data_IF_286803463942
#
_entry.id   IF_286803463942
#
_cell.length_a   1.000
_cell.length_b   1.000
_cell.length_c   1.000
_cell.angle_alpha   90.00
_cell.angle_beta   90.00
_cell.angle_gamma   90.00
#
_symmetry.space_group_name_H-M   'P 1'
#
loop_
_entity.id
_entity.type
_entity.pdbx_description
1 polymer ?
#
# COMPACT_ATOMS: atom_id res chain seq x y z
N UNK A 1 -29.11 -5.19 -14.88
CA UNK A 1 -28.39 -6.35 -13.85
C UNK A 1 -27.36 -6.25 -13.21
N UNK A 2 -27.64 -6.81 -12.25
CA UNK A 2 -25.99 -6.96 -10.72
C UNK A 2 -24.84 -7.29 -11.52
N UNK A 3 -23.63 -7.23 -11.57
CA UNK A 3 -23.06 -7.64 -11.71
C UNK A 3 -21.83 -7.93 -10.82
N UNK A 4 -21.57 -8.88 -9.47
CA UNK A 4 -21.35 -9.29 -8.42
C UNK A 4 -19.84 -9.13 -9.34
N UNK A 5 -19.10 -7.97 -8.04
CA UNK A 5 -17.51 -8.24 -7.89
C UNK A 5 -16.76 -8.89 -7.01
N UNK A 6 -15.78 -9.57 -7.26
CA UNK A 6 -15.47 -10.39 -6.06
C UNK A 6 -13.83 -9.32 -5.65
N UNK A 7 -13.88 -9.11 -3.95
CA UNK A 7 -12.36 -8.16 -3.82
C UNK A 7 -11.66 -9.62 -3.25
N UNK A 8 -10.41 -9.89 -3.73
CA UNK A 8 -9.44 -10.54 -2.56
C UNK A 8 -8.90 -10.05 -1.55
N UNK A 9 -8.77 -10.09 -1.08
CA UNK A 9 -7.85 -9.58 0.55
C UNK A 9 -6.96 -10.51 1.11
N UNK A 10 -5.66 -9.67 0.89
CA UNK A 10 -4.80 -11.39 1.39
C UNK A 10 -4.34 -10.20 2.84
N UNK A 11 -4.02 -10.70 3.90
CA UNK A 11 -3.34 -10.58 5.26
C UNK A 11 -2.25 -11.15 5.00
N UNK A 12 -1.22 -10.41 4.75
CA UNK A 12 0.19 -11.06 4.47
C UNK A 12 1.01 -11.26 5.65
N UNK A 13 0.41 -10.83 6.77
CA UNK A 13 1.01 -10.99 8.38
C UNK A 13 -0.19 -11.76 8.86
N UNK A 14 -1.05 -12.04 8.61
CA UNK A 14 -2.42 -12.42 9.16
C UNK A 14 -3.08 -11.94 10.23
N UNK A 15 -2.57 -10.47 10.18
CA UNK A 15 -3.21 -9.15 11.14
C UNK A 15 -3.83 -8.51 10.40
N UNK A 16 -5.27 -7.83 11.24
CA UNK A 16 -5.73 -6.95 10.21
C UNK A 16 -5.42 -5.55 9.80
N UNK A 17 -4.21 -5.62 11.22
CA UNK A 17 -3.98 -4.03 10.81
C UNK A 17 -2.87 -3.64 10.24
N UNK A 18 -2.66 -5.17 9.72
CA UNK A 18 -0.72 -5.37 9.01
C UNK A 18 -0.86 -5.16 7.63
N UNK A 19 0.02 -5.69 6.75
CA UNK A 19 0.24 -5.37 5.03
C UNK A 19 -1.01 -5.87 4.83
N UNK A 20 -1.76 -5.87 3.87
CA UNK A 20 -2.40 -6.29 2.82
C UNK A 20 -2.50 -5.72 1.30
N UNK A 21 -3.41 -7.17 1.23
CA UNK A 21 -2.96 -6.82 -0.78
C UNK A 21 -4.40 -6.65 -0.85
N UNK A 22 -5.06 -6.26 -1.95
CA UNK A 22 -6.55 -5.97 -2.27
C UNK A 22 -6.88 -6.25 -3.70
N UNK A 23 -6.69 -7.00 -4.07
CA UNK A 23 -7.32 -7.33 -5.89
C UNK A 23 -8.93 -7.33 -6.16
N UNK A 24 -9.12 -7.07 -7.47
CA UNK A 24 -10.44 -7.34 -7.72
C UNK A 24 -10.39 -8.24 -8.76
N UNK A 25 -11.59 -8.95 -8.78
CA UNK A 25 -11.43 -9.98 -9.24
C UNK A 25 -11.27 -9.86 -11.32
N UNK A 26 -10.62 -10.78 -11.52
CA UNK A 26 -10.16 -10.50 -13.17
C UNK A 26 -9.44 -9.23 -13.44
N UNK A 27 -9.03 -8.49 -12.49
CA UNK A 27 -8.36 -7.06 -12.51
C UNK A 27 -6.58 -7.85 -12.52
N UNK A 28 -5.81 -7.27 -13.28
CA UNK A 28 -4.10 -7.01 -13.27
C UNK A 28 -3.88 -6.24 -12.40
N UNK A 29 -4.48 -5.40 -11.67
CA UNK A 29 -4.08 -4.18 -10.59
C UNK A 29 -4.23 -4.64 -9.07
N UNK A 30 -3.37 -4.49 -8.17
CA UNK A 30 -3.40 -5.23 -7.13
C UNK A 30 -2.72 -3.51 -6.24
N UNK A 31 -3.80 -3.94 -5.07
CA UNK A 31 -3.54 -2.35 -4.32
C UNK A 31 -2.82 -2.60 -3.11
N UNK A 32 -1.61 -2.63 -2.23
CA UNK A 32 -1.44 -2.25 -1.05
C UNK A 32 -1.53 -1.65 -0.12
N UNK A 33 -1.64 -1.87 1.15
CA UNK A 33 -1.97 -1.25 2.02
C UNK A 33 -0.72 -1.64 3.34
N UNK A 34 0.55 -0.59 3.36
CA UNK A 34 1.55 -1.23 3.81
C UNK A 34 1.34 0.03 5.29
N UNK A 35 1.48 -0.39 6.26
CA UNK A 35 2.06 0.58 7.63
C UNK A 35 3.34 0.74 7.65
N UNK A 36 4.39 1.93 8.00
CA UNK A 36 5.17 2.02 7.72
C UNK A 36 5.99 1.56 8.54
N UNK A 37 5.69 1.04 9.84
CA UNK A 37 6.30 0.36 10.61
C UNK A 37 6.23 -1.31 10.21
N UNK A 38 6.04 -1.77 8.64
CA UNK A 38 5.89 -2.99 8.22
C UNK A 38 6.92 -3.02 6.81
N UNK A 39 7.30 -1.72 6.31
CA UNK A 39 8.10 -1.34 5.29
C UNK A 39 9.07 -2.80 4.72
N UNK A 40 9.61 -2.85 5.56
CA UNK A 40 10.85 -3.72 5.32
C UNK A 40 10.46 -5.25 5.08
N UNK A 41 9.19 -5.74 6.06
CA UNK A 41 8.64 -7.02 5.22
C UNK A 41 7.64 -6.75 4.53
N UNK A 42 7.25 -6.00 3.51
CA UNK A 42 6.55 -5.80 2.53
C UNK A 42 7.49 -5.73 1.45
N UNK A 43 8.95 -5.52 1.61
CA UNK A 43 10.28 -5.93 0.75
C UNK A 43 10.16 -7.28 0.01
N UNK A 44 9.55 -7.97 1.02
CA UNK A 44 9.51 -9.51 0.63
C UNK A 44 8.34 -10.24 0.05
N UNK A 45 7.37 -8.85 -0.37
CA UNK A 45 6.09 -9.37 -1.33
C UNK A 45 6.45 -9.98 -2.78
N UNK A 46 6.20 -10.86 -3.13
CA UNK A 46 5.81 -10.75 -4.59
C UNK A 46 5.27 -9.52 -5.25
N UNK A 47 5.43 -9.16 -6.45
CA UNK A 47 5.08 -8.27 -7.54
C UNK A 47 5.01 -6.76 -6.84
N UNK A 48 5.65 -6.38 -5.84
CA UNK A 48 5.35 -4.98 -5.12
C UNK A 48 6.47 -4.33 -5.72
N UNK A 49 7.20 -4.90 -6.13
CA UNK A 49 8.29 -3.87 -6.87
C UNK A 49 8.26 -3.48 -8.25
N UNK A 50 7.01 -3.97 -8.75
CA UNK A 50 6.62 -2.70 -9.98
C UNK A 50 6.01 -1.61 -9.99
N UNK A 51 6.41 -1.28 -11.11
CA UNK A 51 6.11 0.56 -11.11
C UNK A 51 4.63 0.68 -10.76
N UNK A 52 4.25 1.63 -10.80
CA UNK A 52 2.89 1.70 -9.74
C UNK A 52 2.77 3.47 -9.08
N UNK A 53 2.21 4.29 -9.13
CA UNK A 53 1.09 5.17 -8.14
C UNK A 53 1.21 4.45 -6.53
N UNK A 54 1.51 5.97 -5.64
CA UNK A 54 1.42 5.30 -4.33
C UNK A 54 0.99 7.07 -3.47
N UNK A 55 0.56 6.39 -2.73
CA UNK A 55 0.01 7.70 -1.49
C UNK A 55 0.72 7.36 -0.59
N UNK A 56 1.28 8.18 0.03
CA UNK A 56 1.03 8.37 1.56
C UNK A 56 0.59 9.19 2.38
N UNK A 57 0.43 8.43 3.57
CA UNK A 57 -0.54 8.79 4.25
C UNK A 57 -0.67 9.31 6.17
N UNK A 58 -1.23 10.50 6.47
CA UNK A 58 -1.00 10.43 7.68
C UNK A 58 -1.95 10.19 8.35
N UNK A 59 -2.45 8.99 9.00
CA UNK A 59 -3.83 8.88 9.52
C UNK A 59 -3.94 9.24 11.31
N UNK A 60 -4.82 9.81 11.73
CA UNK A 60 -4.60 10.00 13.04
C UNK A 60 -5.59 8.57 13.50
N UNK A 61 -5.67 9.35 15.11
CA UNK A 61 -6.15 7.68 16.23
C UNK A 61 -7.74 7.26 15.87
N UNK A 62 -8.31 7.87 15.00
CA UNK A 62 -9.59 8.01 14.27
C UNK A 62 -9.84 7.45 12.80
N UNK A 63 -8.36 7.18 12.19
CA UNK A 63 -8.33 6.37 11.13
C UNK A 63 -8.82 7.71 9.97
N UNK A 64 -8.75 8.90 10.40
CA UNK A 64 -8.66 10.22 9.32
C UNK A 64 -7.57 10.51 8.90
N UNK A 65 -7.64 10.69 7.52
CA UNK A 65 -6.19 11.29 6.71
C UNK A 65 -6.36 12.84 6.75
N UNK A 66 -4.95 13.12 7.58
CA UNK A 66 -4.78 14.36 8.05
C UNK A 66 -3.73 15.13 7.11
N UNK A 67 -2.94 14.07 6.29
CA UNK A 67 -2.11 14.64 5.19
C UNK A 67 -1.99 13.61 4.34
N UNK A 68 -1.82 13.68 3.26
CA UNK A 68 -1.56 13.13 1.74
C UNK A 68 -0.59 13.61 0.89
N UNK A 69 0.38 12.71 0.45
CA UNK A 69 0.90 12.72 -1.17
C UNK A 69 1.18 11.97 -1.79
N UNK A 70 1.13 11.96 -2.90
CA UNK A 70 1.14 10.94 -4.27
C UNK A 70 2.04 10.76 -4.62
N UNK A 71 2.68 10.45 -5.22
CA UNK A 71 3.92 9.63 -6.39
C UNK A 71 3.24 8.84 -6.75
N UNK A 72 4.62 8.75 -7.67
CA UNK A 72 4.80 7.56 -9.01
C UNK A 72 6.06 6.79 -9.12
N UNK A 73 6.14 5.87 -9.23
CA UNK A 73 7.59 5.14 -8.94
C UNK A 73 7.68 3.94 -10.21
N UNK A 74 8.76 3.85 -10.61
CA UNK A 74 9.58 3.08 -11.86
C UNK A 74 10.07 1.85 -10.95
N UNK A 75 10.36 2.14 -9.51
CA UNK A 75 11.11 0.77 -9.23
C UNK A 75 10.14 0.64 -7.77
N UNK A 76 8.92 0.47 -7.77
CA UNK A 76 8.45 -0.06 -6.41
C UNK A 76 8.61 0.90 -5.56
N UNK A 77 8.69 -0.55 -4.52
CA UNK A 77 8.80 -0.33 -2.70
C UNK A 77 9.97 0.33 -2.31
N UNK A 78 11.47 0.20 -3.40
CA UNK A 78 12.65 0.85 -3.23
C UNK A 78 12.21 2.09 -2.68
N UNK A 79 11.46 3.53 -3.92
CA UNK A 79 11.37 4.53 -3.47
C UNK A 79 10.35 5.11 -2.02
N UNK A 80 9.73 3.98 -1.24
CA UNK A 80 9.11 4.31 -0.04
C UNK A 80 10.45 4.37 0.60
N UNK A 81 11.29 3.50 1.08
CA UNK A 81 12.83 3.53 1.04
C UNK A 81 13.35 4.49 1.69
N UNK A 82 13.47 5.54 0.09
CA UNK A 82 13.99 7.12 0.29
C UNK A 82 12.71 7.96 1.12
N UNK A 83 11.64 7.92 1.11
CA UNK A 83 10.54 8.61 1.58
C UNK A 83 10.59 8.05 2.92
N UNK A 84 11.53 7.09 3.74
CA UNK A 84 11.53 6.70 4.99
C UNK A 84 12.14 7.62 5.84
N UNK A 85 13.31 8.26 4.96
CA UNK A 85 14.39 8.64 5.37
C UNK A 85 14.03 10.30 4.89
N UNK A 86 13.58 10.37 4.28
CA UNK A 86 13.46 11.81 3.85
C UNK A 86 12.08 12.48 4.40
N UNK A 87 10.73 11.37 4.58
CA UNK A 87 9.52 12.55 5.29
C UNK A 87 9.39 11.58 6.08
N UNK A 88 8.90 12.65 7.09
CA UNK A 88 8.55 12.59 8.54
C UNK A 88 7.11 12.35 8.89
N UNK A 89 6.13 13.19 8.14
CA UNK A 89 4.70 13.12 8.12
C UNK A 89 4.10 11.55 7.94
N UNK A 90 4.07 10.78 7.18
CA UNK A 90 3.51 9.46 7.40
C UNK A 90 3.63 7.92 7.88
N UNK A 91 2.66 7.33 8.22
CA UNK A 91 2.30 6.51 9.00
C UNK A 91 1.67 4.87 8.03
N UNK A 92 1.37 5.52 6.38
CA UNK A 92 0.88 4.20 6.00
C UNK A 92 0.95 4.23 4.41
N UNK A 93 1.13 3.10 4.00
CA UNK A 93 1.53 3.57 2.50
C UNK A 93 0.38 2.90 1.58
N UNK A 94 -0.26 3.48 0.59
CA UNK A 94 -0.89 3.11 -0.23
C UNK A 94 -0.59 2.71 -1.97
N UNK A 95 -0.16 1.43 -2.10
CA UNK A 95 0.60 1.30 -4.02
C UNK A 95 -0.72 0.39 -4.66
N UNK A 96 -0.21 1.24 -5.84
CA UNK A 96 -1.35 0.61 -7.31
C UNK A 96 -0.80 0.28 -8.15
N UNK A 97 -0.61 -1.53 -7.89
CA UNK A 97 0.35 -2.16 -9.17
C UNK A 97 -0.42 -2.86 -10.27
#
# INVERSE_FOLDING_TARGET
>A
MAISKKLEMIYHNGQPDGIRSIRRNLSTMTTYVIPRSLLSEAKNISGINRPGIYYLINEDDGNKIVQLYIGQTRNGITRLDDHNYSKDFWNKAIMFK
#
